data_IF_943461849736
#
_entry.id   IF_943461849736
#
_cell.length_a   1.000
_cell.length_b   1.000
_cell.length_c   1.000
_cell.angle_alpha   90.00
_cell.angle_beta   90.00
_cell.angle_gamma   90.00
#
_symmetry.space_group_name_H-M   'P 1'
#
loop_
_entity.id
_entity.type
_entity.pdbx_description
1 polymer ?
#
# COMPACT_ATOMS: atom_id res chain seq x y z
N UNK A 1 1.91 -27.94 -1.25
CA UNK A 1 1.68 -27.52 0.13
C UNK A 1 0.35 -26.41 0.49
N UNK A 2 -0.88 -27.04 1.15
CA UNK A 2 -2.14 -25.79 0.87
C UNK A 2 -2.38 -25.91 2.56
N UNK A 3 -2.28 -24.62 3.31
CA UNK A 3 -2.70 -24.23 4.39
C UNK A 3 -1.23 -24.81 5.52
N UNK A 4 -0.18 -24.18 4.45
CA UNK A 4 1.12 -24.64 5.34
C UNK A 4 1.51 -22.69 5.35
N UNK A 5 2.17 -22.74 7.08
CA UNK A 5 3.16 -21.32 6.31
C UNK A 5 4.68 -21.41 6.83
N UNK A 6 5.51 -21.11 5.83
CA UNK A 6 6.95 -20.69 5.78
C UNK A 6 7.62 -21.00 7.24
N UNK A 7 8.14 -21.53 7.49
CA UNK A 7 8.65 -21.58 9.52
C UNK A 7 10.61 -21.64 9.26
N UNK A 8 11.06 -22.08 8.43
CA UNK A 8 12.49 -21.55 8.19
C UNK A 8 12.96 -21.97 6.56
N UNK A 9 14.19 -21.12 6.18
CA UNK A 9 14.26 -20.90 4.84
C UNK A 9 15.82 -21.44 5.00
N UNK A 10 16.39 -22.66 4.49
CA UNK A 10 18.09 -23.09 4.41
C UNK A 10 18.36 -22.45 2.98
N UNK A 11 19.78 -22.81 2.63
CA UNK A 11 20.56 -23.25 1.78
C UNK A 11 20.01 -23.96 0.40
N UNK A 12 19.30 -24.53 1.04
CA UNK A 12 18.52 -26.35 -0.13
C UNK A 12 17.66 -26.64 0.09
N UNK A 13 16.87 -26.04 1.45
CA UNK A 13 15.53 -26.63 1.76
C UNK A 13 14.61 -25.37 2.53
N UNK A 14 13.10 -25.81 2.86
CA UNK A 14 12.60 -25.41 3.22
C UNK A 14 11.40 -26.04 4.34
N UNK A 15 11.34 -25.15 5.10
CA UNK A 15 10.54 -26.02 6.67
C UNK A 15 9.10 -25.32 6.63
N UNK A 16 8.24 -25.99 6.43
CA UNK A 16 7.01 -25.88 6.02
C UNK A 16 6.21 -25.99 7.76
N UNK A 17 5.10 -25.62 8.07
CA UNK A 17 4.41 -25.80 9.53
C UNK A 17 3.08 -25.61 9.02
N UNK A 18 2.03 -27.05 8.75
CA UNK A 18 0.91 -27.47 8.87
C UNK A 18 -0.06 -26.28 9.54
N UNK A 19 -1.00 -25.78 9.42
CA UNK A 19 -1.64 -24.69 10.18
C UNK A 19 -3.07 -25.44 10.74
N UNK A 20 -3.01 -26.80 10.35
CA UNK A 20 -4.27 -28.21 10.68
C UNK A 20 -3.78 -28.20 12.35
N UNK A 21 -2.87 -28.91 11.92
CA UNK A 21 -2.18 -29.99 13.14
C UNK A 21 -0.88 -29.32 13.51
N UNK A 22 -0.23 -28.81 13.25
CA UNK A 22 1.11 -28.07 13.49
C UNK A 22 2.34 -29.06 13.01
N UNK A 23 2.20 -30.09 12.25
CA UNK A 23 3.46 -30.76 11.82
C UNK A 23 4.39 -30.18 11.04
N UNK A 24 5.72 -30.30 11.01
CA UNK A 24 6.73 -30.05 10.46
C UNK A 24 7.17 -31.03 9.31
N UNK A 25 7.43 -30.32 8.23
CA UNK A 25 7.94 -30.96 7.00
C UNK A 25 8.93 -30.10 6.00
N UNK A 26 9.60 -30.80 6.05
CA UNK A 26 10.91 -29.65 5.25
C UNK A 26 11.01 -30.75 3.49
N UNK A 27 11.03 -29.75 2.90
CA UNK A 27 11.09 -30.02 1.34
C UNK A 27 12.61 -29.27 1.12
N UNK A 28 12.92 -29.81 -0.47
CA UNK A 28 14.38 -29.74 -0.76
C UNK A 28 14.18 -28.64 -1.55
N UNK A 29 14.73 -27.55 -1.66
CA UNK A 29 14.05 -26.13 -2.64
C UNK A 29 15.77 -25.28 -2.46
N UNK A 30 16.00 -24.84 -4.02
CA UNK A 30 16.77 -24.39 -4.38
C UNK A 30 16.94 -22.81 -4.50
N UNK A 31 15.56 -22.16 -4.26
CA UNK A 31 14.97 -20.73 -4.67
C UNK A 31 14.13 -20.49 -3.66
N UNK A 32 13.80 -19.07 -3.16
CA UNK A 32 12.41 -18.84 -2.36
C UNK A 32 12.07 -17.66 -3.41
N UNK A 33 10.51 -17.92 -3.77
CA UNK A 33 10.04 -16.17 -4.63
C UNK A 33 8.77 -15.76 -3.03
N UNK A 34 8.99 -14.51 -2.51
CA UNK A 34 8.10 -14.22 -2.02
C UNK A 34 7.41 -13.68 -2.03
N UNK A 35 6.24 -14.19 -3.00
CA UNK A 35 5.50 -13.88 -3.53
C UNK A 35 4.57 -12.94 -2.60
N UNK A 36 4.25 -12.63 -1.55
CA UNK A 36 2.86 -12.29 -0.37
C UNK A 36 2.36 -11.22 -0.12
N UNK A 37 2.46 -10.78 -1.81
CA UNK A 37 1.87 -9.11 -1.86
C UNK A 37 3.35 -8.04 -1.39
N UNK A 38 2.37 -6.59 -1.47
CA UNK A 38 3.41 -5.57 -1.21
C UNK A 38 2.44 -4.33 0.19
N UNK A 39 3.07 -3.97 1.02
CA UNK A 39 2.35 -2.62 1.41
C UNK A 39 2.61 -1.59 1.35
N UNK A 40 1.84 0.08 1.43
CA UNK A 40 2.21 0.74 1.45
C UNK A 40 2.80 1.42 2.55
N UNK A 41 4.33 2.15 2.65
CA UNK A 41 4.41 2.89 3.64
C UNK A 41 4.03 4.27 3.30
N UNK A 42 3.22 4.61 4.95
CA UNK A 42 2.97 5.99 4.69
C UNK A 42 3.71 6.54 5.77
N UNK A 43 4.74 6.36 6.15
CA UNK A 43 5.45 6.96 6.91
C UNK A 43 5.83 8.67 6.65
N UNK A 44 6.02 8.68 5.23
CA UNK A 44 6.22 10.18 4.64
C UNK A 44 5.36 11.03 4.95
N UNK A 45 4.16 10.55 4.73
CA UNK A 45 2.93 10.82 4.61
C UNK A 45 2.21 11.53 6.00
N UNK A 46 2.62 10.98 6.97
CA UNK A 46 2.81 11.20 8.58
C UNK A 46 3.66 11.90 8.78
N UNK A 47 4.79 12.15 8.29
CA UNK A 47 6.44 12.89 8.76
C UNK A 47 5.49 14.51 7.96
N UNK A 48 4.54 14.33 6.98
CA UNK A 48 4.44 15.46 6.14
C UNK A 48 2.95 15.96 7.41
N UNK A 49 2.32 15.39 8.05
CA UNK A 49 1.63 16.22 8.88
C UNK A 49 -0.02 15.27 8.07
N UNK A 50 -0.03 14.50 7.24
CA UNK A 50 -1.20 14.13 6.75
C UNK A 50 -2.04 12.86 7.79
N UNK A 51 -3.20 12.83 8.02
CA UNK A 51 -3.47 11.69 8.77
C UNK A 51 -4.23 10.63 7.91
N UNK A 52 -3.68 9.02 8.73
CA UNK A 52 -3.92 8.06 7.91
C UNK A 52 -5.01 7.57 8.97
N UNK A 53 -6.37 7.16 8.04
CA UNK A 53 -7.37 6.30 8.56
C UNK A 53 -6.42 4.44 9.09
N UNK A 54 -6.64 4.56 10.39
CA UNK A 54 -5.95 3.74 11.00
C UNK A 54 -6.21 2.16 10.59
N UNK A 55 -7.51 1.95 10.44
CA UNK A 55 -8.51 0.66 10.11
C UNK A 55 -8.06 0.68 8.52
N UNK A 56 -8.31 1.43 7.35
CA UNK A 56 -8.44 1.47 6.10
C UNK A 56 -7.11 1.74 5.56
N UNK A 57 -6.21 2.46 6.65
CA UNK A 57 -4.55 3.01 5.61
C UNK A 57 -5.02 3.89 4.81
N UNK A 58 -5.81 4.46 4.59
CA UNK A 58 -6.10 5.65 3.41
C UNK A 58 -5.96 6.87 4.10
N UNK A 59 -5.04 7.77 3.19
CA UNK A 59 -4.72 9.27 4.12
C UNK A 59 -6.03 10.02 3.93
N UNK A 60 -5.92 11.00 4.32
CA UNK A 60 -7.09 11.96 4.76
C UNK A 60 -6.99 12.68 3.56
N UNK A 61 -8.17 12.84 2.25
CA UNK A 61 -7.82 13.79 1.46
C UNK A 61 -9.31 13.83 0.68
N UNK A 62 -9.55 15.32 0.10
CA UNK A 62 -10.87 15.30 -0.32
C UNK A 62 -10.58 14.64 -1.93
N UNK A 63 -12.08 13.94 -1.84
CA UNK A 63 -11.90 12.62 -3.49
C UNK A 63 -11.94 13.49 -4.72
N UNK A 64 -12.58 15.20 -4.83
CA UNK A 64 -12.74 15.50 -5.99
C UNK A 64 -11.41 16.94 -6.13
N UNK A 65 -10.60 16.82 -5.08
CA UNK A 65 -9.54 18.09 -5.60
C UNK A 65 -8.21 16.86 -5.40
N UNK A 66 -8.04 15.68 -4.71
CA UNK A 66 -7.31 14.93 -4.10
C UNK A 66 -6.08 15.87 -2.97
N UNK A 67 -6.45 16.60 -2.52
CA UNK A 67 -5.80 17.65 -1.36
C UNK A 67 -6.16 16.90 0.00
N UNK A 68 -5.00 16.65 0.42
CA UNK A 68 -4.80 15.72 1.28
C UNK A 68 -5.20 16.69 2.95
N UNK A 69 -5.16 16.54 4.44
CA UNK A 69 -5.89 17.59 5.47
C UNK A 69 -4.43 18.49 5.71
N UNK A 70 -3.37 18.52 4.92
CA UNK A 70 -2.47 18.92 5.24
C UNK A 70 -2.54 20.32 3.79
N UNK A 71 -2.83 21.76 3.94
CA UNK A 71 -2.92 22.21 2.91
C UNK A 71 -1.22 22.96 1.62
N UNK A 72 -2.05 22.22 0.43
CA UNK A 72 -1.07 22.45 -0.82
C UNK A 72 -0.19 20.71 -0.72
N UNK A 73 -0.41 19.73 -0.35
CA UNK A 73 -0.34 18.68 -0.56
C UNK A 73 -1.38 17.78 -1.04
N UNK A 74 -1.01 17.31 -1.96
CA UNK A 74 -2.09 16.59 -2.96
C UNK A 74 -1.40 15.19 -3.45
N UNK A 75 -2.05 13.86 -3.32
CA UNK A 75 -1.94 12.30 -3.81
C UNK A 75 -2.43 12.07 -4.80
N UNK A 76 -2.09 10.97 -5.04
CA UNK A 76 -2.53 10.31 -6.40
C UNK A 76 -2.25 9.19 -6.75
N UNK A 77 -2.65 8.43 -7.38
CA UNK A 77 -2.36 7.25 -7.87
C UNK A 77 -2.94 5.99 -6.51
N UNK A 78 -2.48 4.83 -6.35
CA UNK A 78 -2.01 3.67 -5.24
C UNK A 78 -2.31 4.12 -3.85
N UNK A 79 -1.60 4.97 -3.57
CA UNK A 79 -1.37 5.34 -2.14
C UNK A 79 -2.98 6.04 -1.93
N UNK A 80 -4.24 6.44 -2.36
CA UNK A 80 -4.91 6.41 -1.81
C UNK A 80 -6.28 5.37 -1.47
N UNK A 81 -5.17 4.03 -2.27
CA UNK A 81 -6.34 3.03 -1.77
C UNK A 81 -6.14 2.42 -0.02
N UNK A 82 -5.02 3.04 0.56
CA UNK A 82 -4.78 2.29 1.66
C UNK A 82 -4.26 0.91 1.84
N UNK A 83 -5.06 0.27 2.58
CA UNK A 83 -4.67 -1.31 2.31
C UNK A 83 -5.50 -2.25 1.85
N UNK A 84 -6.23 -1.65 0.61
CA UNK A 84 -6.70 -2.24 -0.18
C UNK A 84 -6.31 -2.02 -0.91
N UNK A 85 -5.41 -2.43 -1.75
CA UNK A 85 -4.32 -2.05 -3.36
C UNK A 85 -5.38 -2.87 -4.67
N UNK A 86 -6.35 -3.06 -4.43
CA UNK A 86 -7.31 -3.85 -5.57
C UNK A 86 -8.26 -2.45 -5.45
N UNK A 87 -8.35 -1.14 -5.09
CA UNK A 87 -9.46 -0.34 -5.34
C UNK A 87 -8.60 0.75 -6.25
N UNK A 88 -7.63 1.02 -6.46
CA UNK A 88 -6.83 1.77 -7.49
C UNK A 88 -5.98 0.99 -8.36
N UNK A 89 -6.24 1.36 -9.69
CA UNK A 89 -5.09 1.17 -10.56
C UNK A 89 -5.22 1.64 -11.55
N UNK A 90 -4.40 1.39 -12.71
CA UNK A 90 -3.35 2.52 -13.60
C UNK A 90 -5.05 3.21 -14.43
N UNK A 91 -5.87 2.35 -13.98
CA UNK A 91 -7.13 3.06 -15.20
C UNK A 91 -7.81 4.23 -14.12
N UNK A 92 -8.34 4.14 -13.05
CA UNK A 92 -8.61 4.82 -12.23
C UNK A 92 -8.19 5.79 -11.43
N UNK A 93 -6.60 5.67 -11.20
CA UNK A 93 -5.75 5.99 -10.53
C UNK A 93 -5.08 7.68 -11.41
N UNK A 94 -5.24 7.40 -12.78
CA UNK A 94 -4.10 8.32 -14.08
C UNK A 94 -5.27 9.76 -13.58
N UNK A 95 -7.00 9.52 -13.18
CA UNK A 95 -7.57 10.42 -13.17
C UNK A 95 -7.57 11.72 -12.12
N UNK A 96 -6.92 11.09 -10.95
CA UNK A 96 -6.20 11.83 -9.55
C UNK A 96 -5.48 13.53 -10.24
N UNK A 97 -4.75 13.35 -11.43
CA UNK A 97 -3.76 14.22 -12.14
C UNK A 97 -4.95 15.43 -12.40
N UNK A 98 -5.82 15.25 -13.30
CA UNK A 98 -6.71 15.94 -13.88
C UNK A 98 -7.33 17.21 -12.62
N UNK A 99 -7.73 16.38 -11.46
CA UNK A 99 -8.48 17.29 -10.22
C UNK A 99 -7.46 17.65 -9.77
N UNK A 100 -6.50 16.99 -9.48
CA UNK A 100 -5.13 18.17 -8.71
C UNK A 100 -5.06 18.82 -9.78
N UNK A 101 -4.77 19.33 -10.72
CA UNK A 101 -4.66 20.29 -12.07
C UNK A 101 -5.71 21.03 -11.98
N UNK A 102 -7.43 20.86 -12.11
CA UNK A 102 -8.23 21.56 -11.99
C UNK A 102 -8.05 22.42 -9.99
N UNK A 103 -8.12 21.90 -8.95
CA UNK A 103 -7.71 22.02 -7.89
C UNK A 103 -6.68 23.77 -7.78
N UNK A 104 -5.75 22.86 -8.50
CA UNK A 104 -4.86 24.32 -7.92
C UNK A 104 -4.45 25.81 -9.00
N UNK A 105 -5.32 25.48 -10.55
CA UNK A 105 -5.63 26.58 -11.47
C UNK A 105 -6.68 27.18 -10.39
N UNK A 106 -7.91 27.22 -9.64
CA UNK A 106 -8.49 27.78 -8.91
C UNK A 106 -8.20 28.23 -7.33
N UNK A 107 -7.15 27.54 -7.06
CA UNK A 107 -6.32 27.68 -5.75
C UNK A 107 -5.72 29.46 -5.70
N UNK A 108 -6.14 30.00 -4.92
CA UNK A 108 -5.49 31.48 -4.70
C UNK A 108 -4.61 31.90 -3.72
N UNK A 109 -3.86 30.47 -3.03
CA UNK A 109 -2.87 31.09 -2.20
C UNK A 109 -2.06 31.43 -2.95
N UNK A 110 -0.87 32.39 -2.38
CA UNK A 110 0.23 32.39 -3.02
C UNK A 110 1.23 31.36 -3.37
N UNK A 111 1.67 31.05 -4.39
CA UNK A 111 3.42 30.46 -4.44
C UNK A 111 4.11 30.96 -3.06
N UNK A 112 4.51 29.79 -2.39
CA UNK A 112 5.84 30.18 -1.72
C UNK A 112 7.32 30.07 -2.23
#
# INVERSE_FOLDING_TARGET
>A
YWRHRVAEIRPSSVTLRSEEDGSITEIENDFVLAMTGWRSDHSQLREMGVHIDQTTGIPSHDPSTMETDVPGLYIAGVIAAGHNANKIFIENGREHGDLIVAALRTDSRPST
#
